data_IF_873352766268
#
_entry.id   IF_873352766268
#
_cell.length_a   1.000
_cell.length_b   1.000
_cell.length_c   1.000
_cell.angle_alpha   90.00
_cell.angle_beta   90.00
_cell.angle_gamma   90.00
#
_symmetry.space_group_name_H-M   'P 1'
#
loop_
_entity.id
_entity.type
_entity.pdbx_description
1 polymer ?
#
# COMPACT_ATOMS: atom_id res chain seq x y z
N UNK A 1 -23.75 12.80 10.64
CA UNK A 1 -23.91 12.96 9.58
C UNK A 1 -23.49 11.15 9.30
N UNK A 2 -23.54 10.49 8.35
CA UNK A 2 -23.38 9.47 7.96
C UNK A 2 -21.45 9.19 8.15
N UNK A 3 -21.07 8.16 8.21
CA UNK A 3 -19.60 7.82 8.15
C UNK A 3 -19.40 6.82 6.86
N UNK A 4 -20.58 6.50 6.04
CA UNK A 4 -19.97 6.21 4.78
C UNK A 4 -19.73 6.83 3.66
N UNK A 5 -18.63 6.24 3.08
CA UNK A 5 -18.03 6.81 1.23
C UNK A 5 -19.20 6.40 0.89
N UNK A 6 -19.75 7.67 -0.17
CA UNK A 6 -20.88 7.38 -0.78
C UNK A 6 -20.63 6.33 -2.49
N UNK A 7 -19.46 6.06 -2.64
CA UNK A 7 -19.63 5.57 -3.85
C UNK A 7 -19.25 3.64 -3.54
N UNK A 8 -19.03 3.60 -2.32
CA UNK A 8 -18.87 1.81 -1.82
C UNK A 8 -20.11 0.86 -2.69
N UNK A 9 -20.01 0.14 -3.20
CA UNK A 9 -20.60 -1.07 -3.77
C UNK A 9 -21.90 -1.45 -2.83
N UNK A 10 -23.06 -1.34 -3.09
CA UNK A 10 -24.46 -0.90 -2.11
C UNK A 10 -24.42 -2.56 -1.54
N UNK A 11 -24.03 -2.47 -0.33
CA UNK A 11 -24.35 -3.97 0.30
C UNK A 11 -25.66 -3.79 0.77
N UNK A 12 -26.32 -5.22 0.77
CA UNK A 12 -27.85 -6.01 1.34
C UNK A 12 -27.98 -5.00 2.53
N UNK A 13 -29.13 -5.00 2.40
CA UNK A 13 -29.83 -4.26 4.11
C UNK A 13 -29.65 -5.01 4.78
N UNK A 14 -28.97 -4.75 6.51
CA UNK A 14 -28.76 -5.10 7.47
C UNK A 14 -30.57 -5.38 7.70
N UNK A 15 -30.58 -7.03 8.06
CA UNK A 15 -31.96 -7.28 8.40
C UNK A 15 -32.03 -7.98 10.16
N UNK A 16 -33.03 -7.80 11.21
CA UNK A 16 -33.01 -8.51 12.18
C UNK A 16 -32.93 -9.99 12.02
N UNK A 17 -32.95 -10.59 10.72
CA UNK A 17 -32.35 -12.14 10.72
C UNK A 17 -31.29 -12.25 10.91
N UNK A 18 -30.36 -11.29 10.14
CA UNK A 18 -28.50 -11.19 9.88
C UNK A 18 -28.14 -11.05 11.80
N UNK A 19 -28.74 -9.97 11.86
CA UNK A 19 -28.30 -9.71 13.73
C UNK A 19 -28.48 -10.73 14.54
N UNK A 20 -29.80 -11.70 14.23
CA UNK A 20 -30.20 -12.76 15.73
C UNK A 20 -29.37 -13.38 14.73
N UNK A 21 -28.71 -14.08 14.06
CA UNK A 21 -27.97 -14.93 13.35
C UNK A 21 -26.79 -14.43 13.86
N UNK A 22 -25.90 -13.32 13.68
CA UNK A 22 -24.43 -13.08 14.46
C UNK A 22 -24.87 -13.33 16.06
N UNK A 23 -25.54 -12.44 16.84
CA UNK A 23 -25.64 -12.80 17.88
C UNK A 23 -25.59 -14.33 18.20
N UNK A 24 -26.45 -15.34 17.77
CA UNK A 24 -26.85 -16.40 18.05
C UNK A 24 -25.64 -17.14 17.66
N UNK A 25 -25.06 -16.98 16.63
CA UNK A 25 -23.13 -17.96 15.98
C UNK A 25 -22.65 -17.21 17.04
N UNK A 26 -22.45 -16.25 17.78
CA UNK A 26 -21.49 -15.79 18.47
C UNK A 26 -21.46 -15.74 20.04
N UNK A 27 -22.75 -15.48 20.47
CA UNK A 27 -23.43 -16.23 21.61
C UNK A 27 -23.43 -14.79 23.08
N UNK A 28 -23.11 -13.92 21.82
CA UNK A 28 -23.18 -12.38 22.43
C UNK A 28 -24.12 -11.53 21.96
N UNK A 29 -24.07 -10.00 22.38
CA UNK A 29 -24.94 -8.66 22.64
C UNK A 29 -24.23 -7.95 21.77
N UNK A 30 -24.22 -7.99 20.09
CA UNK A 30 -23.74 -6.76 19.43
C UNK A 30 -23.87 -5.31 20.44
N UNK A 31 -23.17 -4.23 19.74
CA UNK A 31 -23.22 -2.96 20.40
C UNK A 31 -24.41 -2.29 19.76
N UNK A 32 -25.10 -1.70 20.54
CA UNK A 32 -26.49 -0.75 19.95
C UNK A 32 -25.90 0.20 18.76
N UNK A 33 -24.58 0.40 19.16
CA UNK A 33 -23.62 1.73 18.35
C UNK A 33 -23.47 1.26 16.68
N UNK A 34 -22.91 0.07 16.85
CA UNK A 34 -22.40 -0.58 15.59
C UNK A 34 -23.62 -0.78 14.73
N UNK A 35 -24.86 -1.87 15.68
CA UNK A 35 -25.67 -1.96 15.01
C UNK A 35 -26.40 -0.79 14.52
N UNK A 36 -26.46 0.53 15.09
CA UNK A 36 -26.93 1.76 14.41
C UNK A 36 -26.23 2.06 12.53
N UNK A 37 -24.76 2.12 13.40
CA UNK A 37 -24.10 2.00 12.51
C UNK A 37 -24.03 1.44 10.97
N UNK A 38 -24.66 -0.08 10.96
CA UNK A 38 -25.00 -0.74 9.70
C UNK A 38 -26.43 -1.00 9.50
N UNK A 39 -27.11 0.09 10.13
CA UNK A 39 -28.73 0.38 9.62
C UNK A 39 -28.67 1.36 8.59
N UNK A 40 -27.87 1.86 8.52
CA UNK A 40 -27.05 3.25 7.53
C UNK A 40 -26.55 2.29 6.44
N UNK A 41 -25.97 1.40 6.59
CA UNK A 41 -24.93 1.20 5.49
C UNK A 41 -24.54 -0.84 5.91
N UNK A 42 -24.78 -1.39 5.00
CA UNK A 42 -24.28 -2.74 5.94
C UNK A 42 -22.81 -3.60 5.80
N UNK A 43 -21.87 -2.48 6.10
CA UNK A 43 -20.33 -2.36 5.79
C UNK A 43 -19.94 -1.93 4.43
N UNK A 44 -18.66 -1.87 4.46
CA UNK A 44 -18.25 -0.96 3.06
C UNK A 44 -17.31 -0.13 3.96
N UNK A 45 -16.45 1.11 2.92
CA UNK A 45 -15.71 1.90 3.07
C UNK A 45 -16.09 3.65 3.95
N UNK A 46 -15.41 3.51 4.70
CA UNK A 46 -15.62 4.83 5.77
C UNK A 46 -15.30 6.24 4.94
N UNK A 47 -15.34 7.22 5.61
CA UNK A 47 -15.05 8.65 4.83
C UNK A 47 -13.97 8.72 5.88
N UNK A 48 -13.60 8.26 7.14
CA UNK A 48 -12.17 8.25 7.81
C UNK A 48 -11.92 7.17 7.05
N UNK A 49 -9.71 7.15 7.23
CA UNK A 49 -9.17 5.97 7.13
C UNK A 49 -8.23 5.87 8.22
N UNK A 50 -8.43 6.52 9.77
CA UNK A 50 -7.43 6.13 10.42
C UNK A 50 -8.18 6.11 12.20
N UNK A 51 -7.56 5.54 12.74
CA UNK A 51 -8.17 5.72 14.10
C UNK A 51 -6.73 6.08 15.48
N UNK A 52 -6.98 7.28 16.24
CA UNK A 52 -6.02 7.47 16.98
C UNK A 52 -5.73 6.25 18.27
N UNK A 53 -4.24 6.14 18.38
CA UNK A 53 -3.91 5.06 19.66
C UNK A 53 -2.74 5.41 20.27
N UNK A 54 -2.78 5.08 21.55
CA UNK A 54 -2.16 4.99 22.56
C UNK A 54 -0.77 4.60 22.92
N UNK A 55 -0.33 2.77 21.53
CA UNK A 55 0.15 1.79 21.86
C UNK A 55 1.42 2.52 20.57
N UNK A 56 2.59 1.69 21.01
CA UNK A 56 3.63 1.92 19.55
C UNK A 56 3.03 1.14 18.70
N UNK A 57 3.13 1.67 17.44
CA UNK A 57 2.97 0.50 16.13
C UNK A 57 4.17 0.65 15.19
N UNK A 58 4.12 -0.05 13.88
CA UNK A 58 5.02 -0.26 13.17
C UNK A 58 5.93 1.09 12.73
N UNK A 59 5.40 2.42 12.49
CA UNK A 59 5.67 3.56 12.25
C UNK A 59 5.53 4.91 13.06
N UNK A 60 5.14 4.05 14.07
CA UNK A 60 5.46 5.08 15.20
C UNK A 60 4.22 6.26 15.37
N UNK A 61 3.44 6.70 14.78
CA UNK A 61 2.55 7.40 14.20
C UNK A 61 1.42 7.57 15.12
N UNK A 62 1.43 6.44 15.83
CA UNK A 62 0.07 7.25 17.00
C UNK A 62 -1.03 7.09 16.23
N UNK A 63 -1.53 6.07 15.18
CA UNK A 63 -2.59 6.18 14.79
C UNK A 63 -2.61 4.52 13.86
N UNK A 64 -3.57 3.92 13.63
CA UNK A 64 -3.93 3.05 12.92
C UNK A 64 -4.88 2.74 11.78
N UNK A 65 -4.74 2.56 11.08
CA UNK A 65 -6.13 1.89 9.28
C UNK A 65 -7.13 1.85 9.86
N UNK A 66 -8.10 2.49 9.57
CA UNK A 66 -9.24 2.00 9.42
C UNK A 66 -10.58 2.86 8.63
N UNK A 67 -10.28 2.11 7.16
CA UNK A 67 -10.96 2.37 6.46
C UNK A 67 -12.50 2.04 5.77
N UNK A 68 -12.72 0.66 6.62
CA UNK A 68 -13.77 -0.13 6.40
C UNK A 68 -14.44 -0.75 7.38
N UNK A 69 -15.70 -1.04 7.79
CA UNK A 69 -16.25 -2.40 8.44
C UNK A 69 -17.12 -2.83 7.95
N UNK A 70 -16.93 -4.27 8.00
CA UNK A 70 -17.42 -5.40 7.94
C UNK A 70 -19.10 -5.42 8.37
N UNK A 71 -19.79 -5.76 7.03
CA UNK A 71 -21.51 -5.69 7.81
C UNK A 71 -21.97 -7.32 8.02
N UNK A 72 -23.12 -7.63 7.85
CA UNK A 72 -23.62 -8.75 8.79
C UNK A 72 -24.57 -9.32 7.37
N UNK A 73 -23.75 -10.55 6.81
CA UNK A 73 -24.36 -11.22 5.98
C UNK A 73 -24.17 -12.63 5.90
N UNK A 74 -25.06 -13.81 5.62
CA UNK A 74 -24.35 -15.06 5.57
C UNK A 74 -23.25 -15.39 5.01
N UNK A 75 -22.23 -16.08 5.63
CA UNK A 75 -20.84 -16.68 5.06
C UNK A 75 -19.88 -15.61 4.67
N UNK A 76 -20.87 -14.29 5.13
CA UNK A 76 -19.58 -12.98 4.81
C UNK A 76 -19.85 -11.78 5.88
N UNK A 77 -18.73 -10.70 5.73
CA UNK A 77 -18.60 -9.96 7.08
C UNK A 77 -18.37 -10.22 8.24
N UNK A 78 -19.11 -10.22 9.00
CA UNK A 78 -18.53 -10.68 10.37
C UNK A 78 -18.73 -11.99 10.48
N UNK A 79 -19.51 -12.78 10.10
CA UNK A 79 -19.59 -14.07 10.00
C UNK A 79 -18.61 -14.57 9.25
N UNK A 80 -17.65 -14.27 8.86
CA UNK A 80 -16.79 -14.94 8.36
C UNK A 80 -15.71 -15.13 9.46
N UNK A 81 -15.54 -14.42 10.63
CA UNK A 81 -15.10 -14.24 11.88
C UNK A 81 -13.96 -15.57 11.71
N UNK A 82 -14.50 -16.70 12.33
CA UNK A 82 -13.81 -17.99 12.71
C UNK A 82 -13.16 -18.75 11.21
N UNK A 83 -12.98 -17.74 10.17
CA UNK A 83 -12.77 -18.12 8.90
C UNK A 83 -11.14 -17.52 8.84
N UNK A 84 -11.64 -15.70 8.83
CA UNK A 84 -10.65 -15.41 8.78
C UNK A 84 -9.69 -15.34 10.20
N UNK A 85 -9.99 -16.02 11.17
CA UNK A 85 -9.16 -16.54 12.32
C UNK A 85 -8.13 -17.62 11.99
N UNK A 86 -8.74 -19.04 11.67
CA UNK A 86 -7.74 -19.77 10.82
C UNK A 86 -6.90 -19.38 9.60
N UNK A 87 -7.23 -18.41 8.70
CA UNK A 87 -6.78 -18.29 7.88
C UNK A 87 -5.56 -17.50 7.93
N UNK A 88 -5.38 -16.67 9.06
CA UNK A 88 -4.34 -15.76 9.31
C UNK A 88 -4.11 -16.02 10.84
N UNK A 89 -4.32 -17.12 10.98
CA UNK A 89 -3.62 -17.76 12.74
C UNK A 89 -3.99 -16.80 13.83
N UNK A 90 -4.75 -16.29 13.81
CA UNK A 90 -5.46 -15.60 14.97
C UNK A 90 -5.76 -16.74 16.11
N UNK A 91 -4.97 -16.46 17.09
CA UNK A 91 -5.43 -17.75 18.32
C UNK A 91 -6.05 -16.98 19.20
N UNK A 92 -6.39 -15.92 19.33
CA UNK A 92 -7.54 -15.21 20.49
C UNK A 92 -9.19 -15.62 20.04
N UNK A 93 -9.98 -16.13 21.37
CA UNK A 93 -10.82 -16.19 21.73
C UNK A 93 -11.93 -15.15 21.92
N UNK A 94 -13.37 -15.62 21.39
CA UNK A 94 -14.32 -14.80 22.24
C UNK A 94 -13.92 -12.93 21.37
N UNK A 95 -13.70 -13.23 20.57
CA UNK A 95 -13.90 -12.40 19.30
C UNK A 95 -14.49 -12.05 18.08
N UNK A 96 -14.64 -11.02 17.72
CA UNK A 96 -15.73 -10.92 16.24
C UNK A 96 -14.58 -9.45 15.39
N UNK A 97 -14.37 -10.08 14.49
CA UNK A 97 -13.64 -9.19 13.43
C UNK A 97 -14.34 -7.78 12.68
N UNK A 98 -14.25 -6.92 12.85
CA UNK A 98 -15.31 -6.17 12.27
C UNK A 98 -14.11 -5.06 11.10
N UNK A 99 -12.93 -5.08 11.00
CA UNK A 99 -12.20 -4.59 9.81
C UNK A 99 -11.28 -5.27 9.86
N UNK A 100 -10.23 -4.87 8.75
CA UNK A 100 -8.74 -5.77 8.65
C UNK A 100 -8.68 -5.72 6.83
N UNK A 101 -7.60 -5.92 6.45
CA UNK A 101 -7.01 -6.80 5.11
C UNK A 101 -6.17 -7.95 5.20
N UNK A 102 -5.91 -8.66 6.68
CA UNK A 102 -5.05 -10.18 6.50
C UNK A 102 -3.65 -9.50 7.23
N UNK A 103 -3.14 -8.42 7.13
CA UNK A 103 -1.87 -7.79 7.78
C UNK A 103 -2.13 -7.30 8.99
N UNK A 104 -3.19 -7.12 9.04
CA UNK A 104 -3.93 -6.50 10.48
C UNK A 104 -5.41 -6.34 10.96
N UNK A 105 -6.18 -6.97 11.99
CA UNK A 105 -7.56 -6.91 12.13
C UNK A 105 -8.14 -5.59 13.45
N UNK A 106 -9.10 -5.34 13.41
CA UNK A 106 -9.64 -4.41 14.49
C UNK A 106 -10.86 -5.60 14.90
N UNK A 107 -11.16 -5.59 16.29
CA UNK A 107 -11.96 -6.72 16.76
C UNK A 107 -12.75 -6.23 17.56
N UNK A 108 -13.76 -6.81 17.88
CA UNK A 108 -14.54 -6.47 19.01
C UNK A 108 -14.02 -8.30 20.38
N UNK A 109 -13.59 -7.25 21.36
CA UNK A 109 -13.37 -8.37 22.28
C UNK A 109 -14.47 -8.64 23.70
N UNK A 110 -15.00 -9.60 23.73
CA UNK A 110 -15.98 -9.98 24.47
C UNK A 110 -15.34 -10.71 25.91
N UNK A 111 -14.20 -11.29 25.62
CA UNK A 111 -13.70 -11.84 26.49
C UNK A 111 -14.64 -11.52 28.18
N UNK A 112 -14.19 -10.65 28.55
CA UNK A 112 -14.67 -10.16 29.62
C UNK A 112 -16.12 -9.33 30.18
N UNK A 113 -16.79 -8.92 28.80
CA UNK A 113 -18.10 -9.12 28.97
C UNK A 113 -19.29 -9.06 27.18
N UNK A 114 -19.85 -9.74 27.78
CA UNK A 114 -20.95 -10.12 26.40
C UNK A 114 -21.66 -9.56 26.04
N UNK A 115 -22.24 -8.19 26.43
CA UNK A 115 -22.83 -7.41 26.14
C UNK A 115 -22.12 -5.74 25.68
N UNK A 116 -21.16 -5.93 26.23
CA UNK A 116 -20.12 -4.32 26.41
C UNK A 116 -18.49 -4.21 25.66
N UNK A 117 -18.41 -5.25 24.38
CA UNK A 117 -17.24 -5.56 23.97
C UNK A 117 -15.45 -4.21 23.84
N UNK A 118 -14.66 -4.70 24.19
CA UNK A 118 -13.77 -3.78 23.76
C UNK A 118 -13.49 -3.59 22.84
N UNK A 119 -12.90 -2.89 22.00
CA UNK A 119 -12.20 -2.92 20.71
C UNK A 119 -10.46 -3.40 20.82
N UNK A 120 -10.03 -3.99 19.90
CA UNK A 120 -8.51 -4.30 19.89
C UNK A 120 -8.55 -4.62 18.89
N UNK A 121 -7.00 -4.07 18.42
CA UNK A 121 -5.74 -3.87 17.30
C UNK A 121 -5.69 -5.46 17.60
N UNK A 122 -5.16 -6.04 16.21
CA UNK A 122 -4.72 -7.14 16.06
C UNK A 122 -3.46 -7.07 15.13
N UNK A 123 -2.29 -7.66 15.14
CA UNK A 123 -1.03 -7.80 14.31
C UNK A 123 -1.19 -9.15 14.15
N UNK A 124 -1.18 -9.30 12.93
CA UNK A 124 -1.34 -10.63 12.23
C UNK A 124 0.16 -11.17 11.68
N UNK A 125 1.62 -10.00 11.57
CA UNK A 125 2.41 -10.82 11.28
C UNK A 125 3.91 -10.52 12.24
N UNK A 126 3.15 -9.93 13.81
CA UNK A 126 3.97 -9.96 14.51
C UNK A 126 3.31 -10.62 16.27
N UNK A 127 2.08 -11.40 16.05
CA UNK A 127 1.07 -12.01 16.62
C UNK A 127 0.95 -11.16 18.08
N UNK A 128 0.55 -10.21 17.93
CA UNK A 128 0.92 -9.03 18.83
C UNK A 128 -0.70 -8.44 18.87
N UNK A 129 -1.24 -8.06 20.07
CA UNK A 129 -3.07 -7.41 20.34
C UNK A 129 -2.62 -6.55 21.58
N UNK A 130 -3.17 -5.63 20.70
CA UNK A 130 -3.40 -3.92 21.17
C UNK A 130 -4.75 -3.52 21.78
N UNK A 131 -5.25 -3.61 23.12
CA UNK A 131 -6.98 -2.92 23.40
C UNK A 131 -6.25 -1.26 22.68
N UNK A 132 -7.56 -0.57 21.75
CA UNK A 132 -7.66 0.54 21.22
C UNK A 132 -8.77 1.18 22.31
N UNK A 133 -9.67 1.17 22.25
CA UNK A 133 -10.91 1.65 23.70
C UNK A 133 -11.82 0.72 23.91
N UNK A 134 -12.63 1.30 24.72
CA UNK A 134 -13.68 0.62 25.80
C UNK A 134 -14.66 0.29 25.39
N UNK A 135 -15.01 0.45 24.32
CA UNK A 135 -16.25 0.45 23.69
C UNK A 135 -16.20 1.02 22.15
N UNK A 136 -17.21 0.42 21.36
CA UNK A 136 -17.36 0.84 20.12
C UNK A 136 -18.11 2.46 20.06
N UNK A 137 -18.29 2.05 20.85
CA UNK A 137 -18.92 4.24 20.91
C UNK A 137 -17.32 5.57 20.66
N UNK A 138 -16.65 4.79 21.69
CA UNK A 138 -15.22 5.43 21.91
C UNK A 138 -14.44 5.18 20.49
N UNK A 139 -14.43 4.12 20.31
CA UNK A 139 -13.97 3.78 18.74
C UNK A 139 -14.74 5.03 17.44
N UNK A 140 -15.75 5.52 17.45
CA UNK A 140 -16.39 6.40 16.40
C UNK A 140 -15.60 8.03 16.63
N UNK A 141 -15.20 7.67 18.06
CA UNK A 141 -15.14 9.47 18.84
C UNK A 141 -13.44 9.68 18.28
N UNK A 142 -12.70 8.40 18.24
CA UNK A 142 -11.33 8.01 17.86
C UNK A 142 -10.71 8.03 16.18
N UNK A 143 -12.21 7.98 15.34
CA UNK A 143 -12.05 8.03 14.17
C UNK A 143 -11.25 9.82 13.73
N UNK A 144 -10.75 9.92 12.75
CA UNK A 144 -10.41 10.68 12.10
C UNK A 144 -9.69 10.17 10.07
N UNK A 145 -9.73 11.48 9.56
CA UNK A 145 -9.09 11.28 7.79
C UNK A 145 -7.68 11.71 8.46
N UNK A 146 -6.77 10.85 7.93
CA UNK A 146 -5.45 10.76 7.19
C UNK A 146 -5.11 11.99 6.87
N UNK A 147 -4.86 13.88 7.35
CA UNK A 147 -4.74 14.57 6.30
C UNK A 147 -3.72 14.26 5.66
N UNK A 148 -4.01 13.70 4.45
CA UNK A 148 -2.15 13.03 3.68
C UNK A 148 -1.38 14.89 3.86
N UNK A 149 -0.23 14.55 4.29
CA UNK A 149 0.64 16.18 4.09
C UNK A 149 1.28 15.75 2.86
N UNK A 150 0.53 15.42 1.94
CA UNK A 150 0.34 15.69 0.21
C UNK A 150 -0.28 17.13 0.50
N UNK A 151 -0.19 18.54 0.81
CA UNK A 151 0.58 19.87 0.60
C UNK A 151 1.51 19.76 -0.46
N UNK A 152 1.79 18.51 -1.12
CA UNK A 152 2.12 18.09 -2.27
C UNK A 152 0.65 17.94 -2.95
N UNK A 153 0.22 19.59 -3.31
CA UNK A 153 -0.69 19.41 -4.93
C UNK A 153 -0.52 18.29 -5.32
N UNK A 154 -1.54 17.37 -5.24
CA UNK A 154 -1.94 17.33 -7.12
C UNK A 154 -2.13 18.08 -7.53
N UNK A 155 -0.32 18.69 -8.01
CA UNK A 155 -1.10 19.22 -9.72
C UNK A 155 -1.20 18.21 -10.39
N UNK A 156 -1.73 18.62 -11.32
CA UNK A 156 -2.30 17.58 -12.64
C UNK A 156 -1.47 16.76 -13.22
N UNK A 157 -1.16 15.37 -13.01
CA UNK A 157 0.01 14.89 -13.43
C UNK A 157 0.55 14.99 -14.48
N UNK A 158 1.98 16.04 -14.18
CA UNK A 158 1.92 16.23 -15.40
C UNK A 158 3.05 15.19 -16.16
N UNK A 159 2.75 15.00 -17.24
CA UNK A 159 3.05 13.51 -17.96
C UNK A 159 3.82 14.38 -19.45
N UNK A 160 5.16 14.46 -18.85
CA UNK A 160 6.16 15.14 -19.81
C UNK A 160 5.75 14.80 -21.12
N UNK A 161 5.32 15.05 -21.96
CA UNK A 161 5.78 15.42 -23.47
C UNK A 161 7.82 14.48 -23.86
N UNK A 162 7.57 14.10 -24.68
CA UNK A 162 8.88 13.40 -25.76
C UNK A 162 9.62 14.64 -25.62
N UNK A 163 9.31 15.45 -25.83
CA UNK A 163 10.11 17.15 -26.29
C UNK A 163 11.12 17.83 -24.88
N UNK A 164 9.85 17.29 -23.83
CA UNK A 164 10.08 18.11 -22.78
C UNK A 164 11.20 16.84 -22.26
N UNK A 165 11.32 16.12 -22.31
CA UNK A 165 11.93 14.71 -21.80
C UNK A 165 13.48 14.79 -22.51
N UNK A 166 13.17 14.96 -23.60
CA UNK A 166 14.50 14.81 -24.50
C UNK A 166 15.43 16.30 -24.14
N UNK A 167 14.56 17.49 -23.74
CA UNK A 167 15.31 18.53 -23.14
C UNK A 167 15.75 18.72 -22.13
N UNK A 168 15.61 17.99 -20.76
CA UNK A 168 15.91 17.32 -19.71
C UNK A 168 17.28 16.91 -19.99
N UNK A 169 17.15 15.74 -20.53
CA UNK A 169 18.33 14.88 -21.05
C UNK A 169 19.59 15.88 -21.42
N UNK A 170 19.45 16.76 -21.96
CA UNK A 170 19.96 17.58 -23.15
C UNK A 170 20.58 18.82 -22.01
N UNK A 171 19.89 18.99 -20.94
CA UNK A 171 19.94 19.95 -19.95
C UNK A 171 21.78 19.74 -19.58
N UNK A 172 22.32 21.12 -19.10
CA UNK A 172 23.31 21.56 -17.73
C UNK A 172 22.86 21.11 -16.30
N UNK A 173 22.33 21.10 -16.05
CA UNK A 173 21.93 20.65 -14.76
C UNK A 173 21.74 19.58 -14.94
N UNK A 174 22.35 18.81 -13.90
CA UNK A 174 22.27 17.16 -13.90
C UNK A 174 21.33 16.68 -13.11
N UNK A 175 20.18 17.45 -12.68
CA UNK A 175 18.90 16.91 -11.98
C UNK A 175 18.29 16.81 -12.98
N UNK A 176 17.82 17.76 -13.55
CA UNK A 176 17.25 17.32 -14.91
C UNK A 176 17.49 16.53 -15.87
N UNK A 177 18.47 16.30 -16.27
CA UNK A 177 19.28 15.50 -16.92
C UNK A 177 18.90 13.67 -16.06
N UNK A 178 19.24 14.16 -14.37
CA UNK A 178 18.98 12.62 -14.12
C UNK A 178 17.38 11.92 -14.69
N UNK A 179 16.54 13.25 -14.32
CA UNK A 179 15.29 13.13 -14.38
C UNK A 179 14.92 12.95 -15.65
N UNK A 180 15.26 13.60 -16.40
CA UNK A 180 15.15 13.20 -17.95
C UNK A 180 15.54 11.44 -18.33
N UNK A 181 16.45 11.50 -17.73
CA UNK A 181 16.91 9.66 -18.42
C UNK A 181 16.11 8.95 -17.34
N UNK A 182 15.64 8.86 -16.31
CA UNK A 182 14.93 8.07 -15.59
C UNK A 182 13.89 8.00 -16.60
N UNK A 183 12.98 8.88 -16.77
CA UNK A 183 11.79 8.86 -17.24
C UNK A 183 11.01 8.52 -18.59
N UNK A 184 12.86 8.91 -19.09
CA UNK A 184 12.60 8.35 -20.93
C UNK A 184 12.99 6.81 -20.57
N UNK A 185 14.00 6.14 -19.75
CA UNK A 185 14.10 4.96 -19.71
C UNK A 185 12.70 3.83 -19.72
N UNK A 186 11.72 4.51 -18.30
CA UNK A 186 10.44 3.97 -18.01
C UNK A 186 9.39 4.52 -19.14
N UNK A 187 9.77 5.54 -20.34
CA UNK A 187 8.53 5.49 -21.23
C UNK A 187 9.07 4.71 -22.72
N UNK A 188 7.90 3.46 -22.74
CA UNK A 188 7.80 2.34 -23.54
C UNK A 188 8.23 2.49 -24.49
N UNK A 189 7.41 3.73 -25.29
CA UNK A 189 6.99 4.33 -26.48
C UNK A 189 8.33 5.29 -27.09
N UNK A 190 9.51 5.48 -26.24
CA UNK A 190 10.84 6.45 -26.43
C UNK A 190 11.94 5.39 -26.35
N UNK A 191 11.89 3.92 -26.07
CA UNK A 191 12.58 3.38 -25.74
C UNK A 191 13.31 2.72 -27.28
N UNK A 192 13.61 3.43 -27.93
CA UNK A 192 14.50 2.96 -28.91
C UNK A 192 15.72 3.65 -29.16
N UNK A 193 16.70 3.12 -30.01
CA UNK A 193 17.92 3.74 -30.29
C UNK A 193 18.35 5.07 -30.15
N UNK A 194 18.43 5.99 -29.50
CA UNK A 194 18.28 7.61 -28.96
C UNK A 194 19.75 7.24 -28.60
N UNK A 195 20.84 8.21 -29.72
CA UNK A 195 22.10 8.59 -28.75
C UNK A 195 22.15 9.77 -28.01
N UNK A 196 20.87 10.39 -28.01
CA UNK A 196 20.60 11.13 -26.72
C UNK A 196 20.59 10.43 -25.82
N UNK A 197 19.89 9.54 -25.49
CA UNK A 197 19.50 8.95 -24.16
C UNK A 197 20.85 8.48 -23.21
N UNK A 198 21.55 7.75 -24.84
CA UNK A 198 23.38 7.28 -24.53
C UNK A 198 24.15 8.10 -23.65
N UNK A 199 24.33 9.65 -24.22
CA UNK A 199 25.19 10.94 -23.93
C UNK A 199 24.38 10.96 -22.75
N UNK A 200 23.39 11.42 -22.14
CA UNK A 200 22.73 11.43 -21.04
C UNK A 200 23.02 10.52 -20.03
N UNK A 201 22.60 9.46 -20.15
CA UNK A 201 22.92 8.31 -19.15
C UNK A 201 24.59 7.80 -18.73
N UNK A 202 25.31 8.64 -19.84
CA UNK A 202 27.10 8.29 -19.84
C UNK A 202 27.32 9.48 -18.65
N UNK A 203 26.47 10.68 -18.83
CA UNK A 203 26.50 11.89 -18.27
C UNK A 203 25.68 11.96 -16.56
N UNK A 204 24.97 11.27 -16.26
CA UNK A 204 24.61 10.73 -15.15
C UNK A 204 26.02 10.15 -14.21
N UNK A 205 26.36 9.18 -15.33
CA UNK A 205 27.75 8.54 -14.49
C UNK A 205 29.03 9.21 -14.30
N UNK A 206 28.91 10.53 -14.87
CA UNK A 206 30.30 10.78 -14.81
C UNK A 206 30.21 11.98 -13.58
N UNK A 207 28.68 12.64 -13.70
CA UNK A 207 28.62 13.94 -13.22
C UNK A 207 27.51 14.08 -11.84
N UNK A 208 26.89 12.83 -11.82
CA UNK A 208 25.67 12.68 -11.01
C UNK A 208 26.14 12.26 -9.46
N UNK A 209 25.34 12.93 -8.54
CA UNK A 209 24.91 11.99 -7.28
C UNK A 209 25.08 10.22 -7.40
N UNK A 210 25.79 9.99 -6.04
CA UNK A 210 25.53 8.34 -6.12
C UNK A 210 23.80 7.87 -6.04
N UNK A 211 23.24 8.72 -5.64
CA UNK A 211 21.80 8.77 -5.76
C UNK A 211 21.31 8.41 -6.96
N UNK A 212 21.38 9.45 -7.66
CA UNK A 212 21.17 9.58 -9.09
C UNK A 212 21.85 8.41 -9.62
N UNK A 213 22.65 7.73 -9.68
CA UNK A 213 23.40 6.85 -10.34
C UNK A 213 22.49 5.50 -10.07
N UNK A 214 22.04 5.17 -9.03
CA UNK A 214 21.51 4.11 -8.21
C UNK A 214 20.22 4.15 -8.97
N UNK A 215 19.60 5.22 -8.83
CA UNK A 215 18.19 5.10 -9.90
C UNK A 215 17.78 4.95 -11.25
N UNK A 216 18.52 5.85 -12.02
CA UNK A 216 18.91 5.76 -13.33
C UNK A 216 19.35 4.01 -13.70
N UNK A 217 20.66 3.47 -13.22
CA UNK A 217 20.81 2.29 -12.84
C UNK A 217 19.68 0.82 -13.05
N UNK A 218 19.02 1.27 -11.72
CA UNK A 218 17.69 -0.17 -11.42
C UNK A 218 16.94 0.31 -12.28
N UNK A 219 16.49 1.47 -12.84
CA UNK A 219 15.10 1.80 -14.01
C UNK A 219 15.85 0.82 -15.04
N UNK A 220 17.22 1.43 -15.47
CA UNK A 220 17.86 0.59 -16.53
C UNK A 220 18.00 -1.03 -16.40
N UNK A 221 17.77 -1.81 -15.36
CA UNK A 221 18.22 -2.78 -15.08
C UNK A 221 16.76 -3.22 -15.36
N UNK A 222 16.11 -2.87 -14.49
CA UNK A 222 14.13 -3.18 -14.94
C UNK A 222 13.96 -3.50 -16.20
N UNK A 223 14.08 -2.77 -16.70
CA UNK A 223 13.95 -2.69 -18.39
C UNK A 223 14.27 -3.25 -19.10
N UNK A 224 15.49 -3.81 -19.12
CA UNK A 224 16.28 -5.05 -19.57
C UNK A 224 15.51 -6.49 -19.11
N UNK A 225 15.85 -6.41 -17.66
CA UNK A 225 14.69 -7.54 -17.56
C UNK A 225 13.48 -7.80 -18.25
N UNK A 226 12.91 -6.99 -18.01
CA UNK A 226 11.15 -6.88 -19.03
C UNK A 226 11.41 -7.07 -20.32
N UNK A 227 12.25 -7.10 -20.89
CA UNK A 227 12.65 -7.33 -22.43
C UNK A 227 11.79 -5.97 -23.17
N UNK A 228 11.50 -4.41 -22.39
CA UNK A 228 11.54 -3.30 -22.72
C UNK A 228 12.74 -2.58 -23.42
N UNK A 229 14.02 -2.66 -22.78
CA UNK A 229 15.52 -2.65 -23.78
C UNK A 229 16.01 -3.69 -24.31
N UNK A 230 16.05 -3.87 -25.55
CA UNK A 230 16.73 -5.23 -26.46
C UNK A 230 17.60 -4.62 -26.75
N UNK A 231 18.22 -3.10 -26.80
CA UNK A 231 19.04 -2.81 -27.75
C UNK A 231 20.57 -3.25 -26.82
N UNK A 232 21.43 -3.97 -27.65
CA UNK A 232 22.47 -4.60 -27.35
C UNK A 232 23.57 -3.33 -26.97
N UNK A 233 23.45 -2.39 -27.72
CA UNK A 233 24.65 -1.18 -27.75
C UNK A 233 24.28 -0.58 -26.38
N UNK A 234 22.76 -0.61 -26.07
CA UNK A 234 22.95 0.36 -24.86
C UNK A 234 23.07 -0.59 -23.48
N UNK A 235 22.74 -2.00 -23.62
CA UNK A 235 22.75 -3.34 -22.87
C UNK A 235 24.34 -3.12 -22.36
N UNK A 236 25.24 -2.89 -23.33
CA UNK A 236 26.72 -3.27 -23.01
C UNK A 236 27.34 -1.97 -22.57
N UNK A 237 26.47 -0.61 -22.84
CA UNK A 237 26.98 0.73 -22.36
C UNK A 237 26.46 0.65 -21.01
N UNK A 238 25.38 0.29 -20.57
CA UNK A 238 25.15 0.23 -18.74
C UNK A 238 26.07 -1.20 -18.14
N UNK A 239 26.72 -2.21 -18.48
CA UNK A 239 27.32 -3.01 -17.82
C UNK A 239 28.50 -2.29 -17.94
N UNK A 240 29.13 -1.76 -19.04
CA UNK A 240 30.45 -1.00 -18.96
C UNK A 240 30.91 0.29 -17.69
N UNK A 241 29.59 1.21 -17.57
CA UNK A 241 29.06 2.12 -16.23
C UNK A 241 28.47 1.19 -15.02
N UNK A 242 27.86 0.37 -14.99
CA UNK A 242 27.98 -0.23 -13.95
C UNK A 242 29.87 -1.08 -13.46
N UNK A 243 30.25 -1.52 -14.08
CA UNK A 243 31.56 -1.79 -13.29
C UNK A 243 32.54 -1.40 -13.31
N UNK A 244 32.57 0.35 -13.45
CA UNK A 244 33.25 1.16 -12.90
C UNK A 244 33.25 2.03 -11.64
N UNK A 245 31.69 1.59 -11.21
CA UNK A 245 31.64 1.88 -9.83
C UNK A 245 31.76 0.43 -8.78
N UNK A 246 31.78 1.14 -7.37
CA UNK A 246 32.28 0.57 -6.05
C UNK A 246 31.04 0.02 -5.52
N UNK A 247 30.30 0.42 -4.65
CA UNK A 247 29.39 0.40 -4.85
C UNK A 247 28.38 -1.16 -5.02
N UNK A 248 27.90 -1.61 -3.46
CA UNK A 248 27.37 -2.71 -3.76
C UNK A 248 25.90 -2.75 -4.58
N UNK A 249 24.93 -1.86 -4.80
CA UNK A 249 24.02 -2.08 -5.68
C UNK A 249 24.23 -2.53 -7.27
N UNK A 250 25.61 -1.72 -7.75
CA UNK A 250 26.10 -1.85 -9.30
C UNK A 250 26.20 -2.93 -9.09
N UNK A 251 27.10 -3.80 -8.28
CA UNK A 251 27.33 -4.83 -8.65
C UNK A 251 26.66 -6.09 -8.91
N UNK A 252 25.29 -5.79 -7.87
CA UNK A 252 24.07 -6.58 -7.92
C UNK A 252 23.09 -6.34 -9.27
N UNK A 253 23.19 -5.48 -9.63
CA UNK A 253 22.64 -4.53 -10.70
C UNK A 253 23.04 -5.13 -12.07
N UNK A 254 24.35 -5.89 -12.24
CA UNK A 254 24.88 -6.07 -13.08
C UNK A 254 25.32 -7.44 -13.08
N UNK A 255 25.31 -8.19 -12.25
CA UNK A 255 25.02 -9.58 -11.92
C UNK A 255 23.36 -10.34 -12.34
N UNK A 256 22.99 -9.48 -12.31
CA UNK A 256 21.02 -9.11 -12.35
C UNK A 256 20.94 -9.33 -14.27
N UNK A 257 21.50 -8.55 -14.28
CA UNK A 257 21.64 -8.45 -16.22
C UNK A 257 22.15 -9.30 -16.88
N UNK A 258 23.67 -9.45 -16.41
CA UNK A 258 24.13 -10.60 -17.24
C UNK A 258 23.37 -12.23 -16.73
N UNK A 259 22.70 -12.56 -15.69
CA UNK A 259 21.96 -13.85 -15.68
C UNK A 259 20.77 -13.80 -16.41
N UNK A 260 20.31 -12.59 -16.29
CA UNK A 260 18.62 -12.46 -17.26
C UNK A 260 19.12 -12.75 -19.21
N UNK A 261 20.18 -12.50 -19.17
CA UNK A 261 20.94 -12.16 -20.47
C UNK A 261 21.38 -13.86 -21.33
N UNK A 262 22.30 -14.65 -19.95
CA UNK A 262 21.83 -16.00 -20.03
C UNK A 262 20.92 -17.19 -19.94
N UNK A 263 20.11 -16.62 -19.46
CA UNK A 263 19.31 -17.68 -19.17
C UNK A 263 18.16 -17.40 -20.82
N UNK A 264 18.42 -16.46 -21.59
CA UNK A 264 17.72 -16.02 -23.09
C UNK A 264 18.54 -16.16 -24.01
N UNK A 265 19.49 -17.42 -23.53
CA UNK A 265 20.50 -17.83 -24.53
C UNK A 265 20.39 -19.32 -24.97
#
# INVERSE_FOLDING_TARGET
MSIWEKDSDKPNRLTQKNIELAEKTFGVTLPKSYLKVLKEQNGGYLKTDAVHVDFVNDDGEGFILFDSLYGIEPDEGILATEYLKEEWGITKDNIILIAGDGHSFTALDYEMNLASPEVIHIDTERDDVHKICDDFDSLLDLMFTLEDDDDEKHDEIHIPTHEEIRAWASSTNINEVANGVYTWIQDFSMVKEDQLLYKAFVKVFDEGTEHQKITVANAMRMEIENDTITSQTLIDLCLTLLRKETDLDFKIYKEMIEENLADKK
#
